data_IF_378995639079
#
_entry.id   IF_378995639079
#
_cell.length_a   1.000
_cell.length_b   1.000
_cell.length_c   1.000
_cell.angle_alpha   90.00
_cell.angle_beta   90.00
_cell.angle_gamma   90.00
#
_symmetry.space_group_name_H-M   'P 1'
#
loop_
_entity.id
_entity.type
_entity.pdbx_description
1 polymer ?
#
# COMPACT_ATOMS: atom_id res chain seq x y z
N UNK A 1 -11.27 5.43 7.32
CA UNK A 1 -9.58 4.87 6.96
C UNK A 1 -9.99 5.42 5.28
N UNK A 2 -9.07 5.86 4.54
CA UNK A 2 -7.97 6.50 3.44
C UNK A 2 -7.84 5.10 2.51
N UNK A 3 -7.91 5.30 1.48
CA UNK A 3 -6.60 4.36 0.72
C UNK A 3 -6.19 5.58 -0.57
N UNK A 4 -5.13 5.66 -0.69
CA UNK A 4 -3.84 6.43 -1.96
C UNK A 4 -3.82 5.44 -2.75
N UNK A 5 -4.27 5.56 -4.30
CA UNK A 5 -3.96 5.20 -5.34
C UNK A 5 -2.04 5.43 -6.01
N UNK A 6 -1.39 5.00 -5.80
CA UNK A 6 -0.08 5.81 -6.83
C UNK A 6 -0.58 6.13 -7.64
N UNK A 7 -1.56 5.49 -8.31
CA UNK A 7 -1.35 6.19 -10.13
C UNK A 7 -2.50 7.78 -10.06
N UNK A 8 -3.07 8.12 -8.92
CA UNK A 8 -3.85 8.96 -8.96
C UNK A 8 -3.01 10.22 -8.70
N UNK A 9 -2.57 11.27 -9.52
CA UNK A 9 -1.50 12.01 -9.24
C UNK A 9 -1.75 12.63 -7.95
N UNK A 10 -2.58 13.32 -7.46
CA UNK A 10 -3.18 13.94 -5.94
C UNK A 10 -2.69 12.93 -4.75
N UNK A 11 -3.42 11.48 -4.94
CA UNK A 11 -2.72 10.64 -4.08
C UNK A 11 -1.60 10.43 -3.82
N UNK A 12 -0.93 9.98 -4.79
CA UNK A 12 0.46 10.07 -4.93
C UNK A 12 1.18 10.94 -4.16
N UNK A 13 0.91 12.61 -4.45
CA UNK A 13 1.29 13.60 -3.65
C UNK A 13 1.40 13.56 -1.83
N UNK A 14 -0.39 13.17 -1.80
CA UNK A 14 -0.33 13.15 -0.30
C UNK A 14 0.20 11.89 0.19
N UNK A 15 0.62 10.93 -0.21
CA UNK A 15 1.61 9.20 0.26
C UNK A 15 2.21 10.15 0.62
N UNK A 16 3.60 10.63 -0.22
CA UNK A 16 4.52 11.25 -0.54
C UNK A 16 4.51 12.01 0.92
N UNK A 17 4.15 12.93 1.22
CA UNK A 17 4.17 13.92 2.53
C UNK A 17 3.50 12.81 3.48
N UNK A 18 3.05 12.10 3.73
CA UNK A 18 2.40 11.07 4.45
C UNK A 18 3.63 10.81 5.43
N UNK A 19 4.37 9.83 4.06
CA UNK A 19 5.17 8.62 4.28
C UNK A 19 6.85 9.73 4.75
N UNK A 20 7.03 11.01 4.08
CA UNK A 20 8.15 12.15 5.34
C UNK A 20 8.03 12.21 6.58
N UNK A 21 6.31 12.42 6.92
CA UNK A 21 6.01 12.72 8.43
C UNK A 21 6.06 11.30 9.28
N UNK A 22 6.02 10.06 8.64
CA UNK A 22 6.14 8.98 9.58
C UNK A 22 7.52 9.19 10.55
N UNK A 23 7.33 8.63 11.78
CA UNK A 23 8.30 8.65 12.89
C UNK A 23 9.51 7.34 12.27
N UNK A 24 9.11 5.93 11.43
CA UNK A 24 9.82 5.37 11.15
C UNK A 24 9.58 5.37 9.60
N UNK A 25 11.01 5.96 8.86
CA UNK A 25 10.21 5.77 7.20
C UNK A 25 11.13 4.85 6.74
N UNK A 26 10.24 3.92 6.02
CA UNK A 26 10.92 2.44 5.47
C UNK A 26 11.24 2.78 4.21
N UNK A 27 12.09 2.51 3.48
CA UNK A 27 12.06 2.92 1.63
C UNK A 27 10.98 2.18 1.07
N UNK A 28 10.74 0.98 1.48
CA UNK A 28 9.21 -0.23 1.06
C UNK A 28 7.83 0.60 1.28
N UNK A 29 8.18 1.33 2.31
CA UNK A 29 6.50 2.18 2.12
C UNK A 29 6.84 3.33 0.98
N UNK A 30 7.54 3.63 0.46
CA UNK A 30 7.58 4.90 -0.15
C UNK A 30 7.03 4.57 -1.27
N UNK A 31 5.96 5.14 -2.36
CA UNK A 31 5.33 4.54 -3.27
C UNK A 31 6.12 4.55 -4.97
N UNK A 32 7.41 5.05 -5.09
CA UNK A 32 8.33 4.56 -5.78
C UNK A 32 9.02 3.53 -5.88
N UNK A 33 9.16 3.31 -4.57
CA UNK A 33 9.58 1.85 -4.26
C UNK A 33 8.93 0.58 -4.70
N UNK A 34 7.53 0.99 -3.90
CA UNK A 34 6.46 -0.02 -4.64
C UNK A 34 6.07 0.10 -6.12
N UNK A 35 5.90 1.21 -6.80
CA UNK A 35 5.82 0.89 -8.13
C UNK A 35 7.41 0.25 -9.01
N UNK A 36 8.35 0.70 -8.02
CA UNK A 36 10.02 0.29 -8.50
C UNK A 36 9.94 -1.65 -9.23
N UNK A 37 9.37 -2.14 -7.36
CA UNK A 37 9.22 -3.65 -7.37
C UNK A 37 8.15 -4.05 -7.78
N UNK A 38 7.08 -3.54 -8.00
CA UNK A 38 5.86 -3.38 -8.26
C UNK A 38 6.01 -5.00 -9.71
N UNK A 39 5.00 -5.95 -9.55
CA UNK A 39 4.97 -7.27 -11.23
C UNK A 39 3.63 -6.15 -11.84
N UNK A 40 3.97 -6.91 -13.35
CA UNK A 40 2.99 -6.24 -14.19
C UNK A 40 1.71 -6.67 -13.90
N UNK A 41 0.62 -5.29 -13.96
CA UNK A 41 -0.73 -5.44 -13.49
C UNK A 41 -1.27 -5.32 -12.19
N UNK A 42 0.38 -4.70 -11.51
CA UNK A 42 -0.19 -4.30 -10.13
C UNK A 42 -0.38 -2.85 -10.27
N UNK A 43 -1.16 -2.09 -8.53
CA UNK A 43 -1.33 -1.41 -8.52
C UNK A 43 -1.10 -0.70 -7.08
N UNK A 44 0.01 0.21 -7.30
CA UNK A 44 0.74 0.48 -5.91
C UNK A 44 -0.39 1.52 -4.97
N UNK A 45 -0.48 0.87 -3.54
CA UNK A 45 -1.75 1.25 -2.84
C UNK A 45 -1.43 1.75 -1.49
N UNK A 46 -1.49 2.73 -1.09
CA UNK A 46 -1.67 2.85 0.45
C UNK A 46 -2.23 3.13 1.51
N UNK A 47 -2.68 2.49 2.39
CA UNK A 47 -4.07 2.38 3.23
C UNK A 47 -3.42 3.34 4.93
N UNK A 48 -4.50 4.20 4.88
CA UNK A 48 -3.89 4.80 6.01
C UNK A 48 -5.36 4.67 7.33
N UNK A 49 -5.36 4.17 8.17
CA UNK A 49 -6.40 4.32 9.33
C UNK A 49 -5.89 5.17 10.63
N UNK A 50 -6.46 6.54 10.95
CA UNK A 50 -6.40 6.99 12.08
C UNK A 50 -7.04 7.09 12.79
N UNK A 51 -6.52 7.31 14.13
CA UNK A 51 -7.72 7.62 15.51
C UNK A 51 -7.18 8.41 16.98
N UNK A 52 -7.86 9.19 17.17
CA UNK A 52 -7.42 9.89 18.22
C UNK A 52 -5.81 9.55 18.86
N UNK A 53 -5.44 8.58 19.34
CA UNK A 53 -4.22 7.91 20.18
C UNK A 53 -3.52 6.84 18.94
N UNK A 54 -3.85 7.37 17.97
CA UNK A 54 -2.54 6.41 16.54
C UNK A 54 -2.73 6.44 15.04
N UNK A 55 -2.45 6.14 14.33
CA UNK A 55 -2.42 6.19 13.48
C UNK A 55 -1.93 4.71 13.05
N UNK A 56 -2.00 3.84 11.71
CA UNK A 56 -1.51 3.13 11.18
C UNK A 56 -1.49 3.30 9.37
N UNK A 57 -0.39 2.81 8.81
CA UNK A 57 0.30 2.99 7.54
C UNK A 57 0.53 1.64 7.12
N UNK A 58 0.02 1.43 5.76
CA UNK A 58 0.14 0.34 5.25
C UNK A 58 0.17 0.59 3.76
N UNK A 59 1.72 0.44 2.99
CA UNK A 59 1.97 -0.18 1.48
C UNK A 59 2.24 -0.94 1.20
N UNK A 60 1.77 -1.45 -0.34
CA UNK A 60 1.46 -2.84 -0.85
C UNK A 60 0.95 -2.46 -2.45
N UNK A 61 1.53 -3.31 -3.25
CA UNK A 61 1.19 -3.72 -4.23
C UNK A 61 -0.71 -4.33 -3.91
N UNK A 62 -1.29 -3.77 -4.53
CA UNK A 62 -2.97 -4.43 -4.59
C UNK A 62 -2.89 -5.21 -6.30
N UNK A 63 -3.20 -6.69 -6.48
CA UNK A 63 -3.37 -7.00 -7.95
C UNK A 63 -4.77 -7.65 -7.78
N UNK A 64 -5.09 -7.70 -9.49
CA UNK A 64 -6.42 -8.09 -9.65
C UNK A 64 -6.21 -10.20 -10.35
N UNK A 65 -6.32 -10.78 -9.62
CA UNK A 65 -6.01 -12.18 -9.57
C UNK A 65 -6.65 -12.71 -11.02
N UNK A 66 -7.60 -12.27 -11.54
CA UNK A 66 -8.43 -12.98 -12.74
C UNK A 66 -7.58 -12.25 -14.00
N UNK A 67 -6.54 -11.31 -13.71
CA UNK A 67 -5.80 -11.29 -14.77
C UNK A 67 -4.38 -11.63 -14.87
N UNK A 68 -4.60 -12.70 -14.52
CA UNK A 68 -2.84 -13.83 -14.52
C UNK A 68 -3.82 -15.29 -15.11
N UNK A 69 -3.28 -15.63 -16.03
CA UNK A 69 -3.55 -16.62 -17.31
C UNK A 69 -4.18 -17.80 -16.19
N UNK A 70 -3.64 -18.50 -15.16
CA UNK A 70 -4.04 -19.16 -14.30
C UNK A 70 -5.27 -19.40 -13.57
N UNK A 71 -6.14 -17.99 -13.55
CA UNK A 71 -6.99 -17.70 -12.65
C UNK A 71 -8.29 -16.72 -13.44
N UNK A 72 -7.62 -16.36 -15.04
CA UNK A 72 -8.46 -15.98 -15.94
C UNK A 72 -10.14 -16.45 -15.87
N UNK A 73 -10.43 -17.74 -15.68
CA UNK A 73 -11.84 -18.52 -15.04
C UNK A 73 -12.41 -17.65 -14.22
N UNK A 74 -12.23 -17.07 -13.41
CA UNK A 74 -12.76 -16.92 -12.36
C UNK A 74 -14.04 -15.94 -12.37
N UNK A 75 -15.20 -16.63 -12.02
CA UNK A 75 -16.17 -15.70 -11.93
C UNK A 75 -16.38 -14.37 -11.59
N UNK A 76 -15.73 -14.46 -9.85
CA UNK A 76 -15.87 -13.44 -9.38
C UNK A 76 -14.56 -12.63 -9.55
N UNK A 77 -14.37 -10.95 -8.97
CA UNK A 77 -12.92 -10.06 -9.22
C UNK A 77 -12.41 -10.86 -7.87
N UNK A 78 -11.35 -11.66 -7.75
CA UNK A 78 -9.92 -11.48 -6.60
C UNK A 78 -9.37 -10.67 -6.45
N UNK A 79 -8.54 -10.46 -5.56
CA UNK A 79 -7.82 -9.50 -5.20
C UNK A 79 -6.74 -9.86 -4.50
N UNK A 80 -5.14 -9.93 -4.66
CA UNK A 80 -4.09 -10.03 -3.26
C UNK A 80 -3.92 -8.91 -3.18
N UNK A 81 -3.12 -9.03 -2.26
CA UNK A 81 -2.03 -7.50 -1.86
C UNK A 81 -0.84 -8.12 -1.42
N UNK A 82 0.14 -7.19 -1.86
CA UNK A 82 1.68 -7.84 -1.72
C UNK A 82 2.65 -6.99 -1.34
N UNK A 83 3.33 -7.42 0.04
CA UNK A 83 4.26 -6.42 0.58
C UNK A 83 5.46 -6.22 -0.22
N UNK A 84 6.27 -5.18 -0.24
CA UNK A 84 7.40 -4.78 -0.57
C UNK A 84 8.36 -6.00 -0.34
N UNK A 85 8.23 -6.22 1.00
CA UNK A 85 8.92 -6.96 1.92
C UNK A 85 8.33 -8.18 2.30
N UNK A 86 8.77 -9.40 2.98
CA UNK A 86 8.36 -10.31 3.78
C UNK A 86 8.16 -10.13 5.25
N UNK A 87 8.52 -8.50 5.52
CA UNK A 87 8.84 -8.46 7.02
C UNK A 87 7.91 -6.55 6.81
N UNK A 88 7.49 -6.30 5.94
CA UNK A 88 6.95 -4.92 5.77
C UNK A 88 5.58 -5.13 6.03
N UNK A 89 4.70 -5.27 7.33
CA UNK A 89 3.62 -4.92 7.71
C UNK A 89 3.73 -3.99 7.93
N UNK A 90 2.23 -3.24 8.10
CA UNK A 90 1.69 -2.27 8.63
C UNK A 90 2.64 -1.29 9.75
N UNK A 91 2.92 -0.39 9.54
CA UNK A 91 3.21 0.87 10.68
C UNK A 91 2.19 1.23 11.11
N UNK A 92 2.63 1.14 12.61
CA UNK A 92 2.08 2.32 13.93
C UNK A 92 2.59 3.01 14.61
N UNK A 93 1.93 3.99 14.48
CA UNK A 93 2.32 5.57 15.15
C UNK A 93 1.20 5.68 15.98
N UNK A 94 2.15 5.94 17.42
CA UNK A 94 1.22 6.12 18.77
C UNK A 94 1.84 6.13 20.10
N UNK A 95 1.33 6.25 21.17
CA UNK A 95 1.58 6.03 22.31
C UNK A 95 1.92 4.86 22.68
N UNK A 96 2.75 3.74 23.00
CA UNK A 96 2.25 2.73 24.54
C UNK A 96 1.65 3.51 25.45
N UNK A 97 0.41 3.07 26.20
CA UNK A 97 0.30 4.36 27.64
C UNK A 97 1.01 2.76 28.77
#
# INVERSE_FOLDING_TARGET
>A
MRWLDGREPCDLVEWVKLWETLDIRRPHDNPSFIELIGLHHSTPVAVIYEEPHGSVFYAFSWRRLNRFEYFNSLEEEYFDIVSPYGYGGPLYSGKDE
#
